data_IF_103122466819
#
_entry.id   IF_103122466819
#
_cell.length_a   1.000
_cell.length_b   1.000
_cell.length_c   1.000
_cell.angle_alpha   90.00
_cell.angle_beta   90.00
_cell.angle_gamma   90.00
#
_symmetry.space_group_name_H-M   'P 1'
#
loop_
_entity.id
_entity.type
_entity.pdbx_description
1 polymer ?
#
# COMPACT_ATOMS: atom_id res chain seq x y z
N UNK A 1 19.17 1.39 9.46
CA UNK A 1 19.01 0.07 8.83
C UNK A 1 17.50 -0.19 9.43
N UNK A 2 16.97 -0.68 8.30
CA UNK A 2 15.34 -1.15 8.36
C UNK A 2 15.00 -2.19 9.40
N UNK A 3 14.41 -2.07 10.64
CA UNK A 3 13.67 -3.37 11.01
C UNK A 3 12.72 -4.10 10.91
N UNK A 4 13.15 -5.43 11.00
CA UNK A 4 12.44 -6.76 10.29
C UNK A 4 10.80 -5.79 10.66
N UNK A 5 10.28 -6.19 11.79
CA UNK A 5 8.77 -4.90 12.18
C UNK A 5 8.50 -3.96 10.85
N UNK A 6 9.41 -2.76 10.78
CA UNK A 6 9.31 -2.43 9.73
C UNK A 6 9.28 -2.71 8.65
N UNK A 7 10.41 -3.36 7.82
CA UNK A 7 10.03 -4.03 6.75
C UNK A 7 9.04 -4.78 6.53
N UNK A 8 8.27 -5.52 7.85
CA UNK A 8 6.71 -6.15 7.39
C UNK A 8 6.16 -5.80 7.26
N UNK A 9 6.19 -4.20 7.75
CA UNK A 9 4.51 -2.82 7.88
C UNK A 9 5.01 -2.74 5.89
N UNK A 10 5.92 -2.24 5.63
CA UNK A 10 6.07 -1.52 4.21
C UNK A 10 5.54 -2.76 3.40
N UNK A 11 5.63 -4.48 3.83
CA UNK A 11 6.13 -5.52 2.60
C UNK A 11 4.24 -5.33 2.31
N UNK A 12 3.20 -5.35 3.75
CA UNK A 12 2.13 -5.36 4.28
C UNK A 12 1.10 -4.55 3.33
N UNK A 13 2.38 -3.17 3.51
CA UNK A 13 1.27 -1.89 2.76
C UNK A 13 1.03 -2.17 1.57
N UNK A 14 2.03 -2.58 0.70
CA UNK A 14 1.97 -2.84 -0.62
C UNK A 14 1.14 -3.65 -1.30
N UNK A 15 0.51 -4.61 0.21
CA UNK A 15 -0.19 -5.69 -0.64
C UNK A 15 -2.11 -5.20 -0.35
N UNK A 16 -1.81 -4.24 1.18
CA UNK A 16 -3.03 -3.61 1.16
C UNK A 16 -3.24 -2.45 1.20
N UNK A 17 -2.24 -1.68 -0.35
CA UNK A 17 -2.97 -0.80 -0.60
C UNK A 17 -3.89 -0.06 -1.64
N UNK A 18 -4.34 -1.23 -2.44
CA UNK A 18 -5.41 -1.17 -3.14
C UNK A 18 -7.09 -1.54 -2.53
N UNK A 19 -6.98 -1.83 -1.51
CA UNK A 19 -8.17 -1.81 -0.55
C UNK A 19 -8.21 -0.78 0.36
N UNK A 20 -6.93 -0.30 1.07
CA UNK A 20 -6.78 1.28 1.81
C UNK A 20 -7.01 2.47 0.69
N UNK A 21 -7.12 2.34 -0.32
CA UNK A 21 -7.23 3.28 -1.47
C UNK A 21 -8.63 3.41 -1.46
N UNK A 22 -9.39 2.27 -2.05
CA UNK A 22 -11.37 2.42 -2.15
C UNK A 22 -11.51 3.15 -0.55
N UNK A 23 -11.04 2.47 0.78
CA UNK A 23 -11.40 2.34 1.94
C UNK A 23 -11.26 3.96 2.19
N UNK A 24 -10.13 5.15 1.62
CA UNK A 24 -10.28 6.15 1.67
C UNK A 24 -11.07 7.29 0.92
N UNK A 25 -11.56 6.40 -0.32
CA UNK A 25 -12.09 7.07 -1.43
C UNK A 25 -13.10 7.22 -1.05
N UNK A 26 -14.12 6.19 -0.54
CA UNK A 26 -15.21 5.81 0.38
C UNK A 26 -15.62 6.66 0.84
N UNK A 27 -14.68 6.55 2.44
CA UNK A 27 -15.10 7.74 3.50
C UNK A 27 -15.23 8.89 3.28
N UNK A 28 -14.15 9.73 1.70
CA UNK A 28 -14.53 10.80 1.37
C UNK A 28 -15.72 11.63 0.93
N UNK A 29 -16.30 9.99 0.00
CA UNK A 29 -17.66 10.38 -0.58
C UNK A 29 -18.70 10.32 0.78
N UNK A 30 -18.26 9.86 1.37
CA UNK A 30 -19.37 10.00 3.12
C UNK A 30 -19.16 11.39 3.82
N UNK A 31 -18.50 11.88 3.95
CA UNK A 31 -17.94 13.28 4.50
C UNK A 31 -18.50 14.01 3.50
N UNK A 32 -18.58 14.00 2.20
CA UNK A 32 -18.98 14.97 1.26
C UNK A 32 -20.43 14.97 1.80
N UNK A 33 -21.12 14.17 1.34
CA UNK A 33 -22.76 13.77 1.69
C UNK A 33 -23.06 14.40 3.15
N UNK A 34 -22.49 14.32 4.56
CA UNK A 34 -22.58 14.34 5.28
C UNK A 34 -22.28 15.80 5.71
N UNK A 35 -21.88 16.66 5.02
CA UNK A 35 -20.77 17.79 5.00
C UNK A 35 -22.60 18.93 3.95
N UNK A 36 -23.54 18.20 3.49
CA UNK A 36 -24.42 18.71 2.56
C UNK A 36 -25.95 18.54 3.55
N UNK A 37 -25.64 17.33 3.91
CA UNK A 37 -27.31 16.86 4.67
C UNK A 37 -27.17 17.08 6.49
N UNK A 38 -28.16 17.39 7.01
CA UNK A 38 -28.20 16.64 8.37
C UNK A 38 -27.75 15.20 8.60
N UNK A 39 -27.29 15.03 9.62
CA UNK A 39 -26.42 13.69 9.91
C UNK A 39 -27.14 12.46 9.78
N UNK A 40 -27.22 11.53 8.42
CA UNK A 40 -27.67 10.55 8.25
C UNK A 40 -27.51 9.53 9.09
N UNK A 41 -28.53 9.35 10.03
CA UNK A 41 -27.77 7.24 10.74
C UNK A 41 -27.48 6.35 9.82
N UNK A 42 -28.07 6.31 8.92
CA UNK A 42 -27.47 5.57 7.75
C UNK A 42 -26.43 5.81 7.28
N UNK A 43 -25.74 6.99 7.24
CA UNK A 43 -24.24 7.06 6.80
C UNK A 43 -23.44 6.98 7.70
N UNK A 44 -23.70 7.06 9.36
CA UNK A 44 -23.31 6.58 10.28
C UNK A 44 -22.53 5.40 10.54
N UNK A 45 -23.50 4.13 10.00
CA UNK A 45 -23.80 2.68 10.27
C UNK A 45 -22.90 2.45 9.13
N UNK A 46 -22.48 3.62 7.76
CA UNK A 46 -22.05 3.24 7.05
C UNK A 46 -20.97 3.51 7.14
N UNK A 47 -20.12 4.77 7.92
CA UNK A 47 -18.72 4.92 8.28
C UNK A 47 -18.32 3.99 9.08
N UNK A 48 -19.13 2.63 10.41
CA UNK A 48 -19.25 2.19 11.12
C UNK A 48 -18.49 0.97 10.27
N UNK A 49 -19.44 1.07 9.98
CA UNK A 49 -19.60 -0.39 8.62
C UNK A 49 -18.10 -0.67 8.16
N UNK A 50 -17.56 0.96 7.58
CA UNK A 50 -16.54 0.75 6.98
C UNK A 50 -14.85 0.92 7.68
N UNK A 51 -15.24 1.28 8.78
CA UNK A 51 -14.36 1.47 10.10
C UNK A 51 -13.85 -0.18 10.41
N UNK A 52 -14.49 -0.86 10.08
CA UNK A 52 -14.50 -2.44 10.68
C UNK A 52 -13.43 -3.27 9.12
N UNK A 53 -13.39 -2.31 8.21
CA UNK A 53 -12.34 -2.97 7.00
C UNK A 53 -11.35 -2.86 7.82
N UNK A 54 -10.34 -3.88 7.98
CA UNK A 54 -9.09 -3.72 8.65
C UNK A 54 -7.89 -3.50 7.88
N UNK A 55 -7.73 -2.86 6.22
CA UNK A 55 -6.58 -2.37 6.36
C UNK A 55 -6.37 -0.39 6.67
N UNK A 56 -7.90 0.00 6.74
CA UNK A 56 -8.45 1.13 7.03
C UNK A 56 -8.07 1.59 8.22
N UNK A 57 -7.86 0.37 9.47
CA UNK A 57 -7.92 0.65 10.92
C UNK A 57 -6.70 0.50 10.82
N UNK A 58 -5.65 -0.26 10.42
CA UNK A 58 -4.33 -0.39 10.70
C UNK A 58 -3.04 0.88 10.62
N UNK A 59 -3.57 1.99 9.97
CA UNK A 59 -3.07 3.22 9.47
C UNK A 59 -3.89 4.36 10.21
N UNK A 60 -2.57 4.82 11.07
CA UNK A 60 -3.33 6.31 11.11
C UNK A 60 -3.13 7.65 10.81
N UNK A 61 -2.48 6.97 9.45
CA UNK A 61 -2.29 8.69 8.24
C UNK A 61 -2.44 7.57 6.83
N UNK A 62 -3.58 7.14 6.66
CA UNK A 62 -3.68 6.16 5.29
C UNK A 62 -3.30 7.50 4.32
N UNK A 63 -3.72 8.10 4.10
CA UNK A 63 -3.26 8.74 2.98
C UNK A 63 -1.62 9.29 3.00
N UNK A 64 -1.03 9.58 3.78
CA UNK A 64 0.49 9.46 3.54
C UNK A 64 1.21 8.09 3.50
N UNK A 65 0.48 7.26 4.10
CA UNK A 65 0.90 5.99 3.07
C UNK A 65 0.46 5.36 2.35
N UNK A 66 -0.24 5.77 1.63
CA UNK A 66 -0.60 5.98 -0.08
C UNK A 66 0.00 7.06 -1.09
N UNK A 67 0.63 8.16 -0.44
CA UNK A 67 1.47 8.71 -1.10
C UNK A 67 2.58 8.37 -1.18
N UNK A 68 3.37 7.21 -0.30
CA UNK A 68 4.59 6.36 -0.11
C UNK A 68 4.48 5.43 -1.08
N UNK A 69 3.22 4.90 -1.14
CA UNK A 69 3.03 3.79 -2.52
C UNK A 69 3.08 4.37 -3.29
N UNK A 70 2.46 5.53 -4.07
CA UNK A 70 2.13 5.65 -4.97
C UNK A 70 3.51 6.40 -5.74
N UNK A 71 4.87 6.96 -5.04
CA UNK A 71 5.89 7.74 -5.20
C UNK A 71 6.96 6.20 -4.75
N UNK A 72 6.71 5.32 -4.65
CA UNK A 72 7.48 4.07 -4.91
C UNK A 72 7.29 3.43 -6.01
N UNK A 73 5.96 3.25 -6.50
CA UNK A 73 5.56 2.61 -7.81
C UNK A 73 6.24 3.81 -9.06
N UNK A 74 5.92 5.26 -8.84
CA UNK A 74 6.19 5.81 -9.98
C UNK A 74 7.94 6.12 -9.80
N UNK A 75 8.72 6.04 -8.88
CA UNK A 75 9.97 5.65 -9.13
C UNK A 75 10.25 4.44 -9.76
N UNK A 76 10.15 3.45 -9.52
CA UNK A 76 10.15 2.21 -10.24
C UNK A 76 9.52 1.61 -11.59
N UNK A 77 8.56 2.78 -12.19
CA UNK A 77 7.95 2.89 -13.11
C UNK A 77 8.65 2.01 -13.93
N UNK A 78 8.02 1.33 -15.76
CA UNK A 78 9.13 0.89 -16.62
C UNK A 78 10.29 0.31 -15.88
N UNK A 79 10.39 -0.02 -14.89
CA UNK A 79 11.82 -0.62 -14.40
C UNK A 79 11.73 -1.77 -14.45
N UNK A 80 12.50 -2.77 -14.55
CA UNK A 80 12.47 -4.62 -14.26
C UNK A 80 12.31 -5.19 -12.56
N UNK A 81 12.56 -4.15 -11.67
CA UNK A 81 12.51 -4.15 -10.49
C UNK A 81 10.61 -4.24 -10.09
N UNK A 82 10.50 -2.73 -10.82
CA UNK A 82 8.86 -2.58 -10.86
C UNK A 82 7.82 -3.49 -11.22
N UNK A 83 8.63 -3.94 -12.75
CA UNK A 83 7.84 -4.90 -13.01
C UNK A 83 8.00 -6.52 -11.78
N UNK A 84 8.71 -6.75 -11.44
CA UNK A 84 8.71 -7.83 -10.26
C UNK A 84 7.63 -7.77 -9.07
N UNK A 85 7.85 -6.46 -8.68
CA UNK A 85 6.83 -6.16 -7.79
C UNK A 85 5.71 -5.83 -7.79
N UNK A 86 5.11 -5.22 -9.15
CA UNK A 86 3.88 -5.65 -9.46
C UNK A 86 3.16 -6.74 -9.90
N UNK A 87 3.76 -7.59 -10.45
CA UNK A 87 3.81 -9.12 -10.10
C UNK A 87 3.47 -9.62 -8.88
N UNK A 88 4.45 -9.37 -8.22
CA UNK A 88 4.17 -10.11 -6.41
C UNK A 88 3.12 -9.46 -6.02
N UNK A 89 3.22 -7.74 -5.50
CA UNK A 89 1.97 -6.80 -4.77
C UNK A 89 0.75 -7.18 -5.66
N UNK A 90 0.35 -6.69 -7.12
CA UNK A 90 -0.60 -6.45 -7.46
C UNK A 90 -1.33 -7.66 -8.31
N UNK A 91 -0.58 -8.49 -8.36
CA UNK A 91 -0.90 -9.74 -9.06
C UNK A 91 -1.18 -10.81 -8.32
N UNK A 92 -0.17 -11.17 -7.06
CA UNK A 92 -0.45 -11.77 -5.87
C UNK A 92 0.22 -12.95 -6.71
N UNK A 93 1.42 -12.75 -7.36
CA UNK A 93 2.12 -14.42 -8.20
C UNK A 93 3.03 -14.52 -7.12
N UNK A 94 3.18 -16.12 -7.48
CA UNK A 94 4.57 -16.64 -6.61
C UNK A 94 5.55 -16.04 -7.33
N UNK A 95 6.91 -15.69 -6.13
CA UNK A 95 8.01 -15.53 -6.79
C UNK A 95 8.80 -16.42 -7.52
N UNK A 96 8.19 -17.91 -7.20
CA UNK A 96 9.13 -19.20 -8.12
C UNK A 96 8.46 -18.83 -9.40
N UNK A 97 7.26 -18.35 -9.87
CA UNK A 97 6.71 -18.39 -11.41
C UNK A 97 7.82 -17.09 -11.46
N UNK A 98 7.44 -16.03 -10.83
CA UNK A 98 7.84 -14.38 -11.36
C UNK A 98 9.67 -14.87 -11.71
N UNK A 99 10.59 -15.11 -11.10
CA UNK A 99 11.69 -15.82 -11.27
C UNK A 99 11.40 -16.62 -12.40
N UNK A 100 10.71 -17.34 -12.81
CA UNK A 100 11.21 -18.31 -13.83
C UNK A 100 10.82 -17.27 -14.94
N UNK A 101 9.48 -16.84 -14.99
CA UNK A 101 9.05 -15.70 -16.54
C UNK A 101 9.62 -14.63 -17.14
N UNK A 102 10.74 -14.48 -15.69
CA UNK A 102 11.78 -12.90 -15.93
C UNK A 102 12.85 -13.71 -15.79
N UNK A 103 13.33 -14.92 -15.94
CA UNK A 103 14.80 -15.30 -16.03
C UNK A 103 15.67 -14.87 -15.50
N UNK A 104 15.51 -14.26 -14.28
CA UNK A 104 16.20 -13.96 -13.08
C UNK A 104 16.69 -14.50 -11.87
N UNK A 105 17.75 -14.70 -11.33
CA UNK A 105 18.26 -15.62 -10.41
C UNK A 105 17.38 -15.34 -8.88
N UNK A 106 17.10 -16.12 -8.25
CA UNK A 106 16.28 -15.93 -6.56
C UNK A 106 16.91 -15.08 -6.52
N UNK A 107 18.24 -14.88 -5.44
CA UNK A 107 19.29 -13.51 -5.18
C UNK A 107 18.29 -12.60 -5.71
N UNK A 108 18.27 -12.19 -7.56
CA UNK A 108 18.49 -11.13 -7.61
C UNK A 108 16.71 -10.96 -7.31
N UNK A 109 15.95 -11.23 -7.42
CA UNK A 109 14.78 -10.56 -7.13
C UNK A 109 14.37 -10.70 -5.66
N UNK A 110 14.89 -11.62 -4.51
CA UNK A 110 15.03 -10.84 -3.42
C UNK A 110 16.01 -9.73 -2.96
N UNK A 111 16.99 -9.44 -3.59
CA UNK A 111 17.66 -7.89 -3.86
C UNK A 111 16.66 -6.92 -3.92
N UNK A 112 15.87 -6.94 -5.29
CA UNK A 112 14.93 -6.10 -5.80
C UNK A 112 14.10 -5.93 -5.12
N UNK A 113 13.53 -6.76 -4.43
CA UNK A 113 12.94 -6.60 -2.97
C UNK A 113 12.83 -5.88 -1.88
N UNK A 114 14.08 -5.89 -1.21
CA UNK A 114 14.42 -5.32 -0.90
C UNK A 114 14.87 -3.80 -0.98
N UNK A 115 15.48 -3.75 -2.22
CA UNK A 115 15.67 -2.15 -2.69
C UNK A 115 14.12 -1.80 -2.77
N UNK A 116 13.18 -1.62 -3.30
CA UNK A 116 12.14 -1.75 -3.46
C UNK A 116 11.28 -0.78 -1.95
N UNK A 117 11.27 -1.72 -1.31
CA UNK A 117 10.76 -1.65 0.15
C UNK A 117 12.04 -0.62 0.82
N UNK A 118 13.29 -0.37 0.39
CA UNK A 118 13.94 0.46 1.40
C UNK A 118 13.30 1.44 0.94
N UNK A 119 13.14 1.96 -0.76
CA UNK A 119 12.89 3.06 -1.30
C UNK A 119 11.42 3.90 -0.58
N UNK A 120 10.44 2.71 -0.42
CA UNK A 120 9.82 3.01 0.56
C UNK A 120 9.53 3.34 1.88
N UNK A 121 10.82 2.74 2.43
CA UNK A 121 10.98 3.11 3.87
C UNK A 121 11.72 5.03 3.88
N UNK A 122 12.43 5.23 2.78
CA UNK A 122 12.91 6.59 2.60
C UNK A 122 11.67 7.76 2.65
N UNK A 123 10.79 7.25 1.58
CA UNK A 123 9.75 8.25 1.51
C UNK A 123 8.63 8.05 2.66
N UNK A 124 8.88 7.07 3.29
CA UNK A 124 7.84 6.83 4.79
C UNK A 124 8.51 8.06 5.88
N UNK A 125 9.92 7.64 5.63
CA UNK A 125 10.31 8.75 6.89
C UNK A 125 10.48 10.36 6.68
N UNK A 126 10.46 10.60 5.11
CA UNK A 126 10.22 11.66 4.91
C UNK A 126 8.76 12.52 5.05
N UNK A 127 7.76 11.90 5.30
CA UNK A 127 6.77 11.78 5.67
C UNK A 127 6.19 11.87 7.33
N UNK A 128 7.31 11.33 7.99
CA UNK A 128 7.06 11.34 9.59
C UNK A 128 6.64 10.19 9.82
N UNK A 129 6.28 8.96 9.12
CA UNK A 129 5.40 7.93 9.74
C UNK A 129 6.89 6.79 9.98
N UNK A 130 8.01 6.88 9.61
CA UNK A 130 9.03 5.90 10.60
C UNK A 130 9.83 7.08 11.33
#
# INVERSE_FOLDING_TARGET
>A
MLSKQQFQVLDRLFYDAPALQQAVEELRIIKKSDAQDSPDPTAREAIEGMAEIPAAMTYDRPEAWLRVVKLTWDKYHSTPIGDAMCRRYKLREKWTLTVCQLFIADDTYFRWRREFILSAALFAAKEGLL
#
